data_IF_171721539118
#
_entry.id   IF_171721539118
#
_cell.length_a   1.000
_cell.length_b   1.000
_cell.length_c   1.000
_cell.angle_alpha   90.00
_cell.angle_beta   90.00
_cell.angle_gamma   90.00
#
_symmetry.space_group_name_H-M   'P 1'
#
loop_
_entity.id
_entity.type
_entity.pdbx_description
1 polymer ?
#
# COMPACT_ATOMS: atom_id res chain seq x y z
N UNK A 1 20.70 -0.54 -19.96
CA UNK A 1 19.52 -1.20 -19.98
C UNK A 1 18.85 -0.76 -18.64
N UNK A 2 17.89 0.21 -18.11
CA UNK A 2 17.28 0.46 -17.66
C UNK A 2 16.27 -0.63 -16.88
N UNK A 3 16.74 -1.54 -15.75
CA UNK A 3 15.85 -2.92 -15.46
C UNK A 3 14.65 -1.50 -14.81
N UNK A 4 13.27 -2.04 -15.31
CA UNK A 4 12.18 -1.83 -14.74
C UNK A 4 11.67 -2.16 -13.37
N UNK A 5 13.09 -2.21 -12.22
CA UNK A 5 12.30 -2.74 -11.10
C UNK A 5 10.84 -2.78 -10.84
N UNK A 6 9.99 -3.89 -10.35
CA UNK A 6 8.49 -3.48 -10.60
C UNK A 6 7.87 -4.45 -8.89
N UNK A 7 6.99 -4.29 -8.50
CA UNK A 7 6.41 -5.02 -7.72
C UNK A 7 5.34 -5.53 -7.78
N UNK A 8 5.50 -6.85 -6.85
CA UNK A 8 4.58 -7.83 -7.06
C UNK A 8 3.44 -7.54 -5.90
N UNK A 9 2.07 -6.90 -6.60
CA UNK A 9 1.11 -6.57 -5.55
C UNK A 9 -0.12 -7.90 -5.46
N UNK A 10 0.01 -7.80 -4.05
CA UNK A 10 -1.19 -8.63 -3.91
C UNK A 10 -2.27 -7.87 -2.99
N UNK A 11 -3.46 -8.16 -3.22
CA UNK A 11 -4.93 -7.16 -2.99
C UNK A 11 -5.39 -8.24 -1.58
N UNK A 12 -5.90 -7.99 -0.98
CA UNK A 12 -6.61 -8.99 0.12
C UNK A 12 -7.85 -8.34 0.64
N UNK A 13 -9.04 -9.17 1.73
CA UNK A 13 -9.74 -8.22 2.33
C UNK A 13 -11.13 -8.41 1.15
N UNK A 14 -12.14 -7.45 2.06
CA UNK A 14 -13.46 -7.47 1.43
C UNK A 14 -13.90 -5.95 1.66
N UNK A 15 -14.72 -5.73 0.66
CA UNK A 15 -14.98 -4.36 0.24
C UNK A 15 -17.40 -4.47 -0.01
N UNK A 16 -17.72 -4.64 1.85
CA UNK A 16 -19.01 -4.82 1.71
C UNK A 16 -19.58 -4.72 0.45
N UNK A 17 -20.49 -5.62 0.05
CA UNK A 17 -21.69 -5.42 -0.97
C UNK A 17 -20.92 -5.30 -2.56
N UNK A 18 -19.69 -5.41 -2.69
CA UNK A 18 -18.88 -5.40 -4.13
C UNK A 18 -18.29 -6.73 -3.97
N UNK A 19 -17.61 -7.01 -5.24
CA UNK A 19 -16.99 -8.21 -5.68
C UNK A 19 -15.67 -7.96 -5.37
N UNK A 20 -14.43 -8.86 -5.15
CA UNK A 20 -13.45 -8.13 -5.00
C UNK A 20 -12.31 -8.20 -5.72
N UNK A 21 -13.26 -8.12 -7.29
CA UNK A 21 -12.46 -7.42 -8.78
C UNK A 21 -12.45 -6.33 -8.59
N UNK A 22 -14.10 -5.75 -8.04
CA UNK A 22 -13.74 -3.89 -8.38
C UNK A 22 -13.45 -3.81 -6.99
N UNK A 23 -12.86 -4.11 -6.11
CA UNK A 23 -11.90 -3.99 -5.50
C UNK A 23 -10.22 -3.74 -5.66
N UNK A 24 -10.11 -5.04 -5.85
CA UNK A 24 -8.95 -5.09 -6.90
C UNK A 24 -8.31 -3.69 -7.89
N UNK A 25 -9.18 -3.47 -8.56
CA UNK A 25 -9.02 -2.06 -9.78
C UNK A 25 -9.22 -0.73 -8.40
N UNK A 26 -9.48 -0.57 -7.76
CA UNK A 26 -9.67 0.26 -7.07
C UNK A 26 -8.33 0.65 -6.50
N UNK A 27 -7.76 -0.71 -6.20
CA UNK A 27 -6.58 -0.68 -5.55
C UNK A 27 -5.56 -0.01 -6.34
N UNK A 28 -5.50 -0.74 -7.38
CA UNK A 28 -4.81 -1.15 -8.97
C UNK A 28 -4.41 0.53 -9.36
N UNK A 29 -5.47 1.32 -9.18
CA UNK A 29 -5.65 2.93 -9.57
C UNK A 29 -4.97 3.75 -8.31
N UNK A 30 -5.33 3.15 -6.84
CA UNK A 30 -4.80 3.75 -6.04
C UNK A 30 -2.92 3.59 -6.03
N UNK A 31 -2.55 2.71 -5.60
CA UNK A 31 -1.34 2.61 -5.32
C UNK A 31 -0.54 3.19 -6.60
N UNK A 32 0.40 3.65 -5.38
CA UNK A 32 1.27 5.13 -6.10
C UNK A 32 2.64 4.48 -6.07
N UNK A 33 3.52 4.43 -6.77
CA UNK A 33 4.87 4.28 -6.72
C UNK A 33 5.97 5.39 -6.15
N UNK A 34 7.07 4.98 -6.02
CA UNK A 34 8.32 6.06 -5.18
C UNK A 34 8.11 7.52 -6.05
N UNK A 35 8.19 8.69 -5.87
CA UNK A 35 7.55 9.59 -6.13
C UNK A 35 8.98 10.51 -6.58
N UNK A 36 9.90 11.28 -5.55
CA UNK A 36 11.13 11.45 -5.12
C UNK A 36 12.59 10.69 -4.85
N UNK A 37 13.22 11.64 -5.15
CA UNK A 37 14.75 11.13 -5.55
C UNK A 37 15.13 9.81 -4.20
N UNK A 38 14.85 10.46 -3.32
CA UNK A 38 15.05 9.88 -1.86
C UNK A 38 14.18 8.06 -1.80
N UNK A 39 13.07 8.35 -2.25
CA UNK A 39 12.04 7.25 -2.11
C UNK A 39 12.52 6.51 -3.53
N UNK A 40 12.79 6.51 -4.27
CA UNK A 40 13.07 5.79 -5.38
C UNK A 40 14.68 5.14 -5.23
N UNK A 41 15.60 6.48 -4.58
CA UNK A 41 16.80 5.42 -3.98
C UNK A 41 16.55 4.52 -3.18
N UNK A 42 15.83 4.79 -2.18
CA UNK A 42 15.65 3.18 -1.17
C UNK A 42 14.48 2.30 -1.91
N UNK A 43 13.86 2.65 -2.57
CA UNK A 43 13.19 1.66 -3.51
C UNK A 43 14.22 0.74 -3.77
N UNK A 44 15.09 1.25 -4.74
CA UNK A 44 16.51 1.00 -5.42
C UNK A 44 17.22 -0.70 -4.63
N UNK A 45 17.31 -0.14 -3.16
CA UNK A 45 17.93 -1.51 -2.47
C UNK A 45 16.91 -2.41 -2.14
N UNK A 46 16.14 -2.38 -2.93
CA UNK A 46 14.87 -3.48 -2.28
C UNK A 46 14.49 -4.33 -3.44
N UNK A 47 14.87 -3.30 -4.73
CA UNK A 47 14.38 -4.31 -5.82
C UNK A 47 14.13 -5.00 -6.41
N UNK A 48 15.20 -5.56 -5.56
CA UNK A 48 16.03 -7.19 -6.41
C UNK A 48 16.39 -8.04 -5.01
N UNK A 49 15.54 -9.76 -5.19
CA UNK A 49 14.11 -9.96 -6.14
C UNK A 49 13.13 -8.59 -6.27
N UNK A 50 12.39 -8.88 -7.14
CA UNK A 50 10.84 -7.86 -7.13
C UNK A 50 10.14 -7.75 -5.65
N UNK A 51 10.03 -6.66 -4.57
CA UNK A 51 9.51 -6.72 -3.46
C UNK A 51 7.97 -7.26 -3.90
N UNK A 52 7.24 -7.59 -2.77
CA UNK A 52 5.97 -7.87 -2.19
C UNK A 52 5.28 -7.01 -1.49
N UNK A 53 4.35 -6.06 -2.06
CA UNK A 53 3.31 -5.17 -1.78
C UNK A 53 1.68 -5.69 -1.00
N UNK A 54 1.15 -5.73 -0.08
CA UNK A 54 0.22 -6.54 0.12
C UNK A 54 -0.42 -5.18 0.49
N UNK A 55 -1.87 -4.53 -0.17
CA UNK A 55 -2.69 -4.10 0.70
C UNK A 55 -3.87 -5.01 0.91
N UNK A 56 -4.46 -4.53 2.14
CA UNK A 56 -6.01 -5.20 2.73
C UNK A 56 -6.89 -4.17 3.04
N UNK A 57 -8.16 -4.16 2.49
CA UNK A 57 -8.70 -3.34 2.39
C UNK A 57 -10.46 -4.28 3.39
N UNK A 58 -10.27 -4.10 4.39
CA UNK A 58 -12.23 -4.28 4.90
C UNK A 58 -12.82 -3.18 5.01
N UNK A 59 -14.13 -3.61 4.26
CA UNK A 59 -14.81 -2.44 4.62
C UNK A 59 -16.49 -3.87 5.48
N UNK A 60 -16.43 -3.81 6.53
CA UNK A 60 -17.62 -4.60 6.55
C UNK A 60 -19.15 -4.29 6.71
N UNK A 61 -19.93 -4.99 6.59
CA UNK A 61 -21.40 -5.00 6.02
C UNK A 61 -22.17 -4.75 7.93
N UNK A 62 -22.57 -3.20 7.76
CA UNK A 62 -23.45 -3.19 9.42
C UNK A 62 -23.02 -1.84 10.01
N UNK A 63 -23.73 -1.41 10.35
CA UNK A 63 -23.87 -0.28 11.09
C UNK A 63 -22.95 -0.07 12.10
N UNK A 64 -21.74 1.12 12.35
CA UNK A 64 -21.17 1.11 13.48
C UNK A 64 -19.65 0.43 13.28
N UNK A 65 -19.53 -0.34 12.57
CA UNK A 65 -18.28 -1.01 12.24
C UNK A 65 -17.02 0.11 11.38
N UNK A 66 -16.27 0.33 12.04
CA UNK A 66 -14.95 0.75 11.40
C UNK A 66 -14.24 0.10 10.59
N UNK A 67 -14.27 0.08 8.62
CA UNK A 67 -13.75 -0.21 7.85
C UNK A 67 -11.73 0.02 8.33
N UNK A 68 -11.31 -0.82 7.92
CA UNK A 68 -9.40 -0.51 7.73
C UNK A 68 -9.09 -1.12 6.56
N UNK A 69 -7.74 0.25 6.24
CA UNK A 69 -7.33 0.11 4.87
C UNK A 69 -5.31 -0.44 5.47
N UNK A 70 -4.57 -0.95 5.26
CA UNK A 70 -3.80 -1.50 5.73
C UNK A 70 -2.23 -1.68 4.44
N UNK A 71 -1.44 -1.06 4.55
CA UNK A 71 -0.22 -1.63 3.50
C UNK A 71 1.40 -1.91 4.18
N UNK A 72 1.37 -3.47 3.26
CA UNK A 72 2.87 -3.98 4.43
C UNK A 72 4.16 -4.20 2.78
N UNK A 73 4.74 -3.35 3.16
CA UNK A 73 6.06 -4.30 2.03
C UNK A 73 7.05 -5.40 2.43
N UNK A 74 7.25 -6.19 2.11
CA UNK A 74 8.16 -7.29 1.90
C UNK A 74 9.22 -7.38 0.85
N UNK A 75 10.65 -7.69 1.56
CA UNK A 75 11.77 -8.02 0.49
C UNK A 75 12.28 -8.86 0.81
N UNK A 76 12.68 -10.03 0.27
CA UNK A 76 13.14 -11.20 0.25
C UNK A 76 12.77 -11.74 1.20
N UNK A 77 11.18 -12.15 1.40
CA UNK A 77 10.40 -12.34 2.62
C UNK A 77 10.35 -12.05 4.52
N UNK A 78 11.01 -10.95 4.37
CA UNK A 78 11.48 -9.74 5.35
C UNK A 78 10.01 -8.96 5.23
N UNK A 79 9.62 -8.61 6.35
CA UNK A 79 8.75 -7.32 6.39
C UNK A 79 9.67 -6.14 7.04
N UNK A 80 9.57 -5.13 5.09
CA UNK A 80 10.15 -4.15 5.32
C UNK A 80 9.68 -3.03 6.28
N UNK A 81 8.25 -2.77 5.93
CA UNK A 81 7.34 -1.59 7.06
C UNK A 81 6.48 -1.48 6.51
N UNK A 82 4.87 -1.02 7.15
CA UNK A 82 3.78 -0.97 6.62
C UNK A 82 2.90 0.10 7.71
N UNK A 83 1.88 0.49 7.12
CA UNK A 83 0.65 0.98 7.26
C UNK A 83 -0.52 1.00 7.25
N UNK A 84 -1.08 1.46 8.33
CA UNK A 84 -2.77 1.00 8.41
C UNK A 84 -3.22 2.49 9.05
N UNK A 85 -4.78 2.71 8.13
CA UNK A 85 -5.13 3.61 8.64
C UNK A 85 -6.79 3.07 8.94
N UNK A 86 -7.73 3.27 9.18
CA UNK A 86 -9.48 3.10 9.48
C UNK A 86 -9.81 4.08 8.08
N UNK A 87 -10.55 3.48 7.60
CA UNK A 87 -11.32 3.87 6.45
C UNK A 87 -12.10 5.44 6.60
N UNK A 88 -12.05 6.54 6.31
CA UNK A 88 -12.96 7.15 5.92
C UNK A 88 -14.48 7.52 6.13
N UNK A 89 -15.04 8.47 6.49
CA UNK A 89 -16.86 8.03 6.34
C UNK A 89 -17.21 7.84 5.02
N UNK A 90 -16.20 8.61 4.18
CA UNK A 90 -17.17 8.64 2.64
C UNK A 90 -16.48 7.08 2.19
N UNK A 91 -15.04 6.48 1.74
CA UNK A 91 -15.21 5.24 2.26
C UNK A 91 -15.55 4.01 2.49
N UNK A 92 -16.54 4.47 3.51
CA UNK A 92 -17.24 3.71 4.33
C UNK A 92 -19.00 3.61 3.78
N UNK A 93 -19.19 4.71 2.95
CA UNK A 93 -20.57 4.78 2.24
C UNK A 93 -20.64 4.64 0.40
N UNK A 94 -19.26 4.85 0.17
CA UNK A 94 -19.47 4.33 -1.36
C UNK A 94 -19.08 3.85 -2.09
N UNK A 95 -18.72 3.50 -2.87
CA UNK A 95 -18.19 2.64 -4.14
C UNK A 95 -16.86 2.25 -3.37
N UNK A 96 -16.14 1.05 -3.64
CA UNK A 96 -14.71 0.71 -3.78
C UNK A 96 -13.74 2.04 -4.44
N UNK A 97 -13.86 2.26 -5.52
CA UNK A 97 -13.20 3.73 -5.77
C UNK A 97 -12.83 4.89 -5.43
N UNK A 98 -13.89 5.02 -4.02
CA UNK A 98 -13.58 6.03 -2.89
C UNK A 98 -12.63 5.56 -2.28
N UNK A 99 -12.63 4.50 -2.08
CA UNK A 99 -10.36 4.25 -1.85
C UNK A 99 -9.39 4.55 -1.94
N UNK A 100 -9.63 5.21 -3.96
CA UNK A 100 -8.22 5.33 -4.35
C UNK A 100 -7.31 6.09 -3.33
N UNK A 101 -8.08 7.23 -3.09
CA UNK A 101 -7.13 8.74 -2.88
C UNK A 101 -6.22 7.78 -1.41
N UNK A 102 -7.15 7.27 -0.36
CA UNK A 102 -6.49 6.37 0.95
C UNK A 102 -5.24 5.68 0.58
N UNK A 103 -5.35 4.93 -0.76
CA UNK A 103 -4.26 4.07 -1.27
C UNK A 103 -3.18 4.89 -1.58
N UNK A 104 -3.85 5.94 -2.34
CA UNK A 104 -2.48 6.82 -2.84
C UNK A 104 -1.89 7.41 -1.40
N UNK A 105 -2.51 7.82 -0.37
CA UNK A 105 -2.13 9.06 0.61
C UNK A 105 -1.30 7.32 1.77
N UNK A 106 -1.81 6.40 1.18
CA UNK A 106 -0.85 5.62 2.11
C UNK A 106 0.17 4.96 1.79
N UNK A 107 0.16 4.85 0.63
CA UNK A 107 1.35 5.02 -0.29
C UNK A 107 2.48 5.82 0.04
N UNK A 108 1.94 6.84 -0.16
CA UNK A 108 3.26 7.90 0.00
C UNK A 108 3.96 8.18 1.33
N UNK A 109 2.75 7.66 2.40
CA UNK A 109 3.32 8.02 3.78
C UNK A 109 4.48 6.16 3.86
N UNK A 110 4.05 5.40 3.06
CA UNK A 110 4.73 4.15 3.57
C UNK A 110 6.21 4.55 2.36
N UNK A 111 6.23 4.81 1.54
CA UNK A 111 7.83 5.95 0.30
C UNK A 111 8.55 6.45 1.54
N UNK A 112 7.63 7.72 1.89
CA UNK A 112 8.22 8.47 2.95
C UNK A 112 9.18 7.99 4.28
N UNK A 113 8.34 7.42 5.19
CA UNK A 113 8.64 6.26 6.05
C UNK A 113 9.93 5.39 6.18
N UNK A 114 9.75 5.22 5.04
CA UNK A 114 11.11 4.08 4.25
C UNK A 114 12.26 5.11 4.32
N UNK A 115 11.95 6.03 3.31
CA UNK A 115 12.89 7.07 3.04
C UNK A 115 13.63 7.82 4.74
N UNK A 116 13.02 7.64 5.15
CA UNK A 116 13.23 8.67 6.43
C UNK A 116 13.91 7.86 7.35
N UNK A 117 13.32 6.27 7.02
CA UNK A 117 14.71 5.83 8.18
C UNK A 117 15.76 5.38 7.43
N UNK A 118 15.71 5.13 6.18
CA UNK A 118 17.20 5.03 5.98
C UNK A 118 18.13 6.44 5.89
N UNK A 119 17.26 7.36 5.88
CA UNK A 119 18.27 8.69 6.21
C UNK A 119 18.91 8.57 7.28
N UNK A 120 18.04 8.12 8.39
CA UNK A 120 18.66 7.76 9.70
C UNK A 120 19.60 6.94 10.58
N UNK A 121 20.16 6.30 9.15
CA UNK A 121 20.84 5.22 9.66
C UNK A 121 20.41 3.59 9.65
N UNK A 122 19.25 3.85 9.75
CA UNK A 122 18.55 2.36 9.53
C UNK A 122 18.90 1.54 8.29
N UNK A 123 18.09 0.08 8.73
CA UNK A 123 18.67 -0.65 7.50
C UNK A 123 17.33 -0.79 6.92
N UNK A 124 17.64 -0.94 5.38
CA UNK A 124 16.08 -1.27 4.36
C UNK A 124 15.45 -2.52 4.37
N UNK A 125 16.00 -3.54 4.94
CA UNK A 125 15.40 -4.76 5.24
C UNK A 125 16.32 -4.73 6.79
N UNK A 126 15.37 -5.38 7.61
CA UNK A 126 15.69 -5.40 8.80
C UNK A 126 16.59 -6.50 8.84
#
# INVERSE_FOLDING_TARGET
MTVRHGIRLHVDGMYGGYPHSVLRDAVLQGVACPSDEAERHVFGLIADPPPHLRISVTRPMGQGQQGAISARLFSQGHFVIGERMSLSPLARSQSPFSVTSEINLLMARLWSDLAERISHGGRAIP
#
